data_IF_002846946169
#
_entry.id   IF_002846946169
#
_cell.length_a   1.000
_cell.length_b   1.000
_cell.length_c   1.000
_cell.angle_alpha   90.00
_cell.angle_beta   90.00
_cell.angle_gamma   90.00
#
_symmetry.space_group_name_H-M   'P 1'
#
loop_
_entity.id
_entity.type
_entity.pdbx_description
1 polymer ?
#
# COMPACT_ATOMS: atom_id res chain seq x y z
N UNK A 1 -5.17 20.83 22.07
CA UNK A 1 -3.71 20.45 21.14
C UNK A 1 -2.70 20.88 20.59
N UNK A 2 -1.34 21.80 21.23
CA UNK A 2 -0.78 22.95 20.69
C UNK A 2 -0.32 22.36 19.68
N UNK A 3 0.46 23.28 18.37
CA UNK A 3 1.07 23.26 17.49
C UNK A 3 2.46 22.91 17.96
N UNK A 4 3.43 21.93 17.70
CA UNK A 4 4.95 22.36 18.22
C UNK A 4 5.45 23.32 17.54
N UNK A 5 5.17 23.66 16.58
CA UNK A 5 5.88 25.16 15.60
C UNK A 5 4.48 25.51 14.79
N UNK A 6 4.71 27.29 14.77
CA UNK A 6 3.46 27.79 13.92
C UNK A 6 4.52 28.94 13.26
N UNK A 7 3.46 29.35 12.43
CA UNK A 7 4.91 30.23 11.20
C UNK A 7 4.00 31.17 11.51
N UNK A 8 4.88 32.59 12.29
CA UNK A 8 4.80 33.75 12.59
C UNK A 8 4.13 34.90 11.36
N UNK A 9 3.85 35.89 11.68
CA UNK A 9 3.59 36.80 10.84
C UNK A 9 4.52 37.14 9.67
N UNK A 10 6.00 36.77 9.81
CA UNK A 10 7.10 36.86 8.94
C UNK A 10 7.37 35.91 7.79
N UNK A 11 6.27 35.08 8.23
CA UNK A 11 6.65 33.84 7.65
C UNK A 11 7.69 32.58 8.14
N UNK A 12 8.62 33.18 9.09
CA UNK A 12 8.86 32.34 10.39
C UNK A 12 8.55 30.99 10.92
N UNK A 13 9.27 30.21 11.14
CA UNK A 13 8.73 29.11 11.86
C UNK A 13 8.84 28.95 13.38
N UNK A 14 7.99 28.91 14.02
CA UNK A 14 8.44 29.67 15.69
C UNK A 14 7.44 28.26 16.76
N UNK A 15 8.40 27.76 17.59
CA UNK A 15 7.90 26.70 18.63
C UNK A 15 7.12 27.23 19.54
N UNK A 16 5.73 27.18 20.05
CA UNK A 16 4.76 27.35 20.76
C UNK A 16 5.01 26.16 22.47
N UNK A 17 6.02 26.49 22.87
CA UNK A 17 6.20 25.50 24.03
C UNK A 17 7.12 26.90 24.88
N UNK A 18 7.32 26.87 26.23
CA UNK A 18 8.53 27.15 27.16
C UNK A 18 9.17 26.40 27.21
N UNK A 19 10.50 26.27 26.71
CA UNK A 19 11.87 25.46 26.63
C UNK A 19 13.10 25.63 27.46
N UNK A 20 13.57 25.21 28.14
CA UNK A 20 14.87 25.26 28.25
C UNK A 20 16.24 25.28 27.24
N UNK A 21 17.61 26.11 27.43
CA UNK A 21 18.55 26.35 26.01
C UNK A 21 18.88 24.84 25.80
N UNK A 22 18.77 23.71 26.22
CA UNK A 22 19.03 22.20 25.55
C UNK A 22 18.15 22.02 24.75
N UNK A 23 16.56 22.42 24.61
CA UNK A 23 15.62 22.30 23.78
C UNK A 23 15.25 22.81 23.25
N UNK A 24 16.12 24.49 23.27
CA UNK A 24 16.17 25.21 21.99
C UNK A 24 17.38 24.77 21.32
N UNK A 25 18.50 24.26 21.47
CA UNK A 25 19.52 24.11 20.25
C UNK A 25 19.07 22.37 19.79
N UNK A 26 18.27 21.96 20.42
CA UNK A 26 17.47 20.60 19.48
C UNK A 26 16.62 21.28 18.66
N UNK A 27 15.82 22.44 18.99
CA UNK A 27 14.93 22.87 17.93
C UNK A 27 15.47 23.59 16.68
N UNK A 28 16.97 24.43 16.86
CA UNK A 28 17.38 24.66 15.77
C UNK A 28 18.05 23.20 14.86
N UNK A 29 18.29 22.78 15.45
CA UNK A 29 18.73 21.63 14.79
C UNK A 29 17.58 21.41 13.76
N UNK A 30 16.21 21.08 14.75
CA UNK A 30 15.16 20.04 13.89
C UNK A 30 15.03 21.52 12.36
N UNK A 31 14.75 22.43 12.77
CA UNK A 31 14.83 23.48 12.09
C UNK A 31 15.35 23.47 10.71
N UNK A 32 16.64 23.36 11.00
CA UNK A 32 17.66 22.84 10.27
C UNK A 32 17.58 21.93 9.22
N UNK A 33 17.58 20.75 9.42
CA UNK A 33 17.08 19.40 8.99
C UNK A 33 15.80 19.79 8.41
N UNK A 34 14.66 20.05 8.59
CA UNK A 34 13.66 20.50 7.80
C UNK A 34 13.62 21.48 6.66
N UNK A 35 14.49 22.48 6.97
CA UNK A 35 14.56 23.92 5.71
C UNK A 35 15.70 23.12 5.14
N UNK A 36 16.69 22.15 5.31
CA UNK A 36 17.97 22.24 4.70
C UNK A 36 18.15 20.46 3.98
N UNK A 37 17.76 19.96 5.09
CA UNK A 37 19.07 18.71 4.69
C UNK A 37 17.64 17.98 3.99
N UNK A 38 16.49 18.22 4.50
CA UNK A 38 15.06 17.19 3.78
C UNK A 38 15.14 17.66 2.19
N UNK A 39 15.03 18.61 1.73
CA UNK A 39 14.79 18.93 0.65
C UNK A 39 16.03 18.64 -0.37
N UNK A 40 17.23 18.65 0.05
CA UNK A 40 18.78 18.24 -0.46
C UNK A 40 18.33 16.51 -0.55
N UNK A 41 18.06 15.73 1.00
CA UNK A 41 18.04 14.29 0.58
C UNK A 41 16.88 13.81 -0.56
N UNK A 42 15.94 14.66 -0.53
CA UNK A 42 15.01 14.56 -1.58
C UNK A 42 15.50 14.50 -3.18
N UNK A 43 15.70 15.22 -3.28
CA UNK A 43 16.84 16.14 -4.60
C UNK A 43 17.76 14.76 -4.71
N UNK A 44 18.62 14.42 -4.01
CA UNK A 44 19.89 13.61 -4.29
C UNK A 44 19.42 12.18 -4.62
N UNK A 45 18.22 11.89 -3.58
CA UNK A 45 17.61 10.73 -3.91
C UNK A 45 16.60 10.67 -5.31
N UNK A 46 16.22 11.64 -5.42
CA UNK A 46 15.21 11.53 -6.95
C UNK A 46 16.69 11.79 -8.45
N UNK A 47 17.24 12.61 -8.06
CA UNK A 47 18.59 12.14 -9.18
C UNK A 47 19.06 10.65 -9.32
N UNK A 48 19.00 10.55 -7.88
CA UNK A 48 19.65 8.86 -8.48
C UNK A 48 19.13 7.78 -8.68
N UNK A 49 17.49 7.85 -8.23
CA UNK A 49 16.79 6.42 -8.20
C UNK A 49 15.42 7.08 -8.85
N UNK A 50 15.53 8.45 -9.38
CA UNK A 50 14.22 9.25 -10.32
C UNK A 50 12.87 8.65 -9.25
N UNK A 51 11.89 8.50 -9.57
CA UNK A 51 10.33 8.68 -9.18
C UNK A 51 10.32 6.98 -8.86
N UNK A 52 11.15 6.30 -8.91
CA UNK A 52 10.87 4.38 -8.26
C UNK A 52 10.68 4.38 -6.64
N UNK A 53 10.27 3.36 -6.39
CA UNK A 53 10.03 2.81 -4.95
C UNK A 53 11.11 2.65 -4.39
N UNK A 54 12.54 2.68 -4.60
CA UNK A 54 13.81 2.78 -4.32
C UNK A 54 14.04 4.19 -3.85
N UNK A 55 13.45 5.28 -4.01
CA UNK A 55 13.51 7.26 -3.56
C UNK A 55 12.73 6.53 -2.77
N UNK A 56 11.64 5.64 -2.31
CA UNK A 56 10.81 5.98 -1.34
C UNK A 56 11.36 5.35 -0.08
N UNK A 57 11.79 4.05 -0.27
CA UNK A 57 12.40 3.15 0.71
C UNK A 57 14.12 3.90 0.91
N UNK A 58 14.78 4.37 0.67
CA UNK A 58 15.47 5.33 1.30
C UNK A 58 15.33 6.65 1.65
N UNK A 59 14.37 7.46 1.53
CA UNK A 59 14.03 8.35 2.15
C UNK A 59 13.32 7.85 3.54
N UNK A 60 12.74 6.58 3.57
CA UNK A 60 12.00 6.19 4.52
C UNK A 60 13.32 5.85 5.87
N UNK A 61 14.75 5.24 5.11
CA UNK A 61 15.74 4.83 5.58
C UNK A 61 15.95 6.61 6.51
N UNK A 62 16.07 7.25 5.87
CA UNK A 62 17.01 8.94 6.35
C UNK A 62 15.87 8.96 7.97
N UNK A 63 14.52 8.95 7.28
CA UNK A 63 13.43 9.59 8.35
C UNK A 63 13.55 8.67 9.41
N UNK A 64 14.13 7.53 9.53
CA UNK A 64 14.34 6.71 10.61
C UNK A 64 15.12 6.99 11.39
N UNK A 65 16.11 7.37 10.84
CA UNK A 65 17.33 7.79 11.55
C UNK A 65 17.01 9.39 12.60
N UNK A 66 15.96 10.13 11.55
CA UNK A 66 15.29 11.47 12.22
C UNK A 66 14.73 10.91 13.63
N UNK A 67 13.99 10.41 13.33
CA UNK A 67 12.95 9.50 14.15
C UNK A 67 13.66 9.43 15.69
N UNK A 68 15.16 8.42 15.58
CA UNK A 68 15.67 8.46 16.43
C UNK A 68 16.54 9.22 16.96
N UNK A 69 17.17 9.71 16.03
CA UNK A 69 18.14 11.30 16.85
C UNK A 69 16.94 12.05 17.99
N UNK A 70 15.99 12.63 17.24
CA UNK A 70 15.05 13.45 17.71
C UNK A 70 13.77 12.79 19.22
N UNK A 71 13.80 11.29 19.20
CA UNK A 71 13.15 10.29 20.17
C UNK A 71 12.02 10.63 20.08
N UNK A 72 11.35 10.99 18.67
CA UNK A 72 10.16 10.99 18.28
C UNK A 72 9.44 10.29 18.46
N UNK A 73 8.51 9.85 19.25
CA UNK A 73 7.04 8.73 19.94
C UNK A 73 6.18 8.57 18.53
N UNK A 74 5.77 7.65 18.73
CA UNK A 74 4.75 6.96 17.34
C UNK A 74 3.43 7.59 17.57
N UNK A 75 3.15 8.10 18.41
CA UNK A 75 1.82 9.50 18.89
C UNK A 75 2.56 10.79 18.20
N UNK A 76 3.65 10.99 18.10
CA UNK A 76 4.26 12.82 17.46
C UNK A 76 4.58 12.45 16.24
N UNK A 77 4.54 11.63 15.23
CA UNK A 77 5.16 11.01 14.18
C UNK A 77 4.55 11.41 13.12
N UNK A 78 2.66 11.58 13.02
CA UNK A 78 2.00 12.28 12.40
C UNK A 78 2.06 14.27 12.02
N UNK A 79 2.59 14.53 13.16
CA UNK A 79 2.18 16.20 13.31
C UNK A 79 3.71 15.97 12.94
N UNK A 80 5.22 15.28 13.07
CA UNK A 80 6.54 15.68 12.05
C UNK A 80 6.23 15.08 10.79
N UNK A 81 5.50 14.50 10.07
CA UNK A 81 5.53 14.04 9.08
C UNK A 81 4.56 15.59 8.28
N UNK A 82 3.56 15.75 8.82
CA UNK A 82 3.28 16.95 8.23
C UNK A 82 3.80 18.43 8.29
N UNK A 83 4.64 18.53 9.14
CA UNK A 83 5.92 19.66 9.48
C UNK A 83 6.33 19.43 8.18
N UNK A 84 7.04 18.74 8.09
CA UNK A 84 7.88 18.00 6.73
C UNK A 84 6.80 18.36 5.64
N UNK A 85 6.10 18.08 5.55
CA UNK A 85 5.32 18.03 4.22
C UNK A 85 5.06 19.97 4.11
N UNK A 86 5.12 20.92 4.79
CA UNK A 86 4.87 22.09 5.09
C UNK A 86 5.92 22.87 4.66
N UNK A 87 6.63 22.31 5.46
CA UNK A 87 7.95 23.09 5.68
C UNK A 87 9.19 22.86 4.77
N UNK A 88 9.40 21.40 4.30
CA UNK A 88 10.55 20.68 3.97
C UNK A 88 10.11 20.60 2.25
N UNK A 89 9.05 19.58 2.04
CA UNK A 89 8.70 18.92 0.93
C UNK A 89 8.73 20.13 -0.34
N UNK A 90 9.92 19.30 -2.18
CA UNK A 90 9.40 19.93 -2.76
C UNK A 90 8.77 19.44 -3.75
N UNK A 91 8.25 18.28 -3.09
CA UNK A 91 7.43 16.77 -3.64
C UNK A 91 6.07 17.54 -4.20
N UNK A 92 5.39 17.31 -5.32
CA UNK A 92 4.37 17.97 -5.88
C UNK A 92 3.69 16.47 -5.58
N UNK A 93 2.81 16.37 -4.82
CA UNK A 93 1.40 15.28 -4.37
C UNK A 93 0.20 15.42 -5.44
N UNK A 94 0.18 13.92 -6.12
CA UNK A 94 -1.44 14.38 -6.51
C UNK A 94 -2.06 13.39 -5.93
N UNK A 95 -1.50 12.87 -4.57
CA UNK A 95 -2.82 11.91 -4.14
C UNK A 95 -3.06 12.86 -2.20
N UNK A 96 -3.88 12.72 -2.32
CA UNK A 96 -4.34 13.71 -0.97
C UNK A 96 -4.68 13.24 0.08
N UNK A 97 -3.63 12.81 1.08
CA UNK A 97 -3.41 12.18 1.99
C UNK A 97 -4.65 12.56 3.43
N UNK A 98 -5.47 13.02 3.01
CA UNK A 98 -6.59 14.00 3.76
C UNK A 98 -6.47 14.18 5.25
N UNK A 99 -7.10 14.91 6.29
CA UNK A 99 -6.50 15.65 7.40
C UNK A 99 -6.04 14.84 7.91
N UNK A 100 -6.41 13.73 8.58
CA UNK A 100 -6.41 12.76 9.75
C UNK A 100 -6.15 11.75 9.34
N UNK A 101 -6.01 11.30 8.17
CA UNK A 101 -5.36 9.96 8.23
C UNK A 101 -3.95 9.25 8.23
N UNK A 102 -3.46 8.82 9.31
CA UNK A 102 -2.43 8.33 9.86
C UNK A 102 -2.11 6.93 8.71
N UNK A 103 -3.14 6.95 8.02
CA UNK A 103 -3.10 5.80 6.71
C UNK A 103 -2.55 5.99 5.78
N UNK A 104 -2.29 7.63 5.18
CA UNK A 104 -2.34 7.26 3.76
C UNK A 104 -1.18 8.58 3.80
N UNK A 105 -0.33 8.92 4.51
CA UNK A 105 0.97 9.75 5.00
C UNK A 105 2.06 9.26 4.13
N UNK A 106 2.38 10.12 3.07
CA UNK A 106 3.73 9.64 2.36
C UNK A 106 4.88 9.38 3.33
N UNK A 107 4.93 10.03 3.94
CA UNK A 107 6.46 10.11 4.81
C UNK A 107 6.36 8.88 6.17
N UNK A 108 5.04 8.53 6.54
CA UNK A 108 4.61 7.19 6.96
C UNK A 108 5.25 5.94 6.34
N UNK A 109 4.44 5.88 5.23
CA UNK A 109 4.31 4.72 4.14
C UNK A 109 5.84 4.12 3.42
N UNK A 110 6.86 5.78 3.57
CA UNK A 110 8.25 5.64 2.81
C UNK A 110 8.85 5.15 4.51
N UNK A 111 8.35 5.56 5.67
CA UNK A 111 8.70 4.79 6.47
C UNK A 111 8.51 3.57 6.76
N UNK A 112 7.19 2.79 6.56
CA UNK A 112 7.40 1.88 7.17
C UNK A 112 7.71 0.87 5.74
N UNK A 113 7.86 0.83 4.48
CA UNK A 113 8.80 0.35 3.53
C UNK A 113 9.92 0.18 3.73
N UNK A 114 11.28 1.40 4.81
CA UNK A 114 12.18 1.38 5.35
C UNK A 114 12.49 0.05 5.76
N UNK A 115 11.55 -0.49 6.87
CA UNK A 115 11.55 -1.67 7.88
C UNK A 115 11.63 -2.66 7.50
N UNK A 116 11.14 -2.78 5.74
CA UNK A 116 11.11 -4.37 5.28
C UNK A 116 12.92 -4.09 4.22
N UNK A 117 12.49 -5.33 3.89
CA UNK A 117 13.94 -5.85 2.92
C UNK A 117 13.82 -5.13 1.77
N UNK A 118 15.05 -4.68 1.54
CA UNK A 118 15.10 -3.93 -0.12
C UNK A 118 13.99 -4.69 -1.43
N UNK A 119 15.45 -6.59 -1.23
CA UNK A 119 14.88 -7.20 -2.18
C UNK A 119 12.77 -7.38 -2.84
N UNK A 120 12.33 -7.09 -0.98
CA UNK A 120 11.07 -7.33 -1.09
C UNK A 120 10.25 -6.25 -1.47
N UNK A 121 10.53 -5.11 -1.46
CA UNK A 121 9.94 -3.86 -1.53
C UNK A 121 10.88 -3.71 -3.35
N UNK A 122 11.51 -3.79 -4.11
CA UNK A 122 11.57 -3.73 -5.30
C UNK A 122 10.62 -4.75 -6.13
N UNK A 123 10.02 -5.69 -5.67
CA UNK A 123 8.84 -6.45 -6.08
C UNK A 123 7.73 -5.97 -6.41
N UNK A 124 7.30 -5.02 -5.93
CA UNK A 124 6.02 -4.36 -6.54
C UNK A 124 6.53 -2.54 -6.11
N UNK A 125 5.55 -2.23 -7.28
CA UNK A 125 5.60 -0.71 -7.90
C UNK A 125 5.36 0.32 -6.67
N UNK A 126 6.04 1.66 -6.60
CA UNK A 126 5.14 2.31 -5.25
C UNK A 126 3.63 2.44 -5.44
N UNK A 127 2.94 2.64 -6.60
CA UNK A 127 1.58 2.36 -6.50
C UNK A 127 0.91 1.10 -5.94
N UNK A 128 1.16 0.10 -6.10
CA UNK A 128 1.28 -1.41 -5.21
C UNK A 128 1.41 -1.58 -3.94
N UNK A 129 2.63 -0.75 -3.41
CA UNK A 129 2.70 -0.88 -2.10
C UNK A 129 1.70 0.63 -1.70
N UNK A 130 1.34 1.66 -2.38
CA UNK A 130 0.35 2.47 -1.96
C UNK A 130 -1.00 1.69 -1.62
N UNK A 131 -1.52 0.82 -2.64
CA UNK A 131 -2.73 -0.01 -2.72
C UNK A 131 -2.65 -0.68 -1.50
N UNK A 132 -1.75 -1.29 -1.11
CA UNK A 132 -1.63 -2.30 0.13
C UNK A 132 -1.60 -1.50 1.24
N UNK A 133 -0.90 -0.33 1.71
CA UNK A 133 -0.81 0.05 2.70
C UNK A 133 -1.73 0.63 3.71
N UNK A 134 -2.45 1.41 2.06
CA UNK A 134 -3.60 1.83 2.98
C UNK A 134 -5.22 1.14 3.31
N UNK A 135 -4.96 0.03 2.99
CA UNK A 135 -6.20 -0.96 3.72
C UNK A 135 -5.44 -1.77 5.16
N UNK A 136 -6.74 -1.45 5.48
CA UNK A 136 -6.02 -1.83 7.46
C UNK A 136 -5.47 -3.27 7.90
N UNK A 137 -6.41 -4.35 7.34
CA UNK A 137 -5.81 -5.57 7.42
C UNK A 137 -4.75 -5.82 6.87
N UNK A 138 -4.21 -5.56 5.82
CA UNK A 138 -2.65 -5.50 5.71
C UNK A 138 -1.84 -4.99 6.14
N UNK A 139 -1.57 -4.11 6.57
CA UNK A 139 -1.09 -3.56 7.99
C UNK A 139 -1.19 -4.57 9.63
N UNK A 140 -2.09 -4.89 9.79
CA UNK A 140 -1.72 -5.60 10.89
C UNK A 140 -1.79 -7.28 10.84
N UNK A 141 -1.12 -7.60 9.29
CA UNK A 141 -0.64 -8.89 9.70
C UNK A 141 0.66 -8.85 8.65
N UNK A 142 1.87 -8.83 9.16
CA UNK A 142 3.07 -8.43 9.14
C UNK A 142 3.11 -9.56 8.25
N UNK A 143 2.86 -10.89 7.85
CA UNK A 143 3.32 -11.68 6.98
C UNK A 143 2.70 -11.50 5.86
N UNK A 144 2.20 -11.08 4.91
CA UNK A 144 1.92 -10.81 3.61
C UNK A 144 3.24 -9.79 3.03
N UNK A 145 3.65 -9.29 3.98
CA UNK A 145 5.46 -8.84 3.40
C UNK A 145 6.16 -9.69 3.23
N UNK A 146 6.30 -10.70 4.39
CA UNK A 146 7.06 -12.04 3.97
C UNK A 146 6.71 -12.88 2.63
N UNK A 147 5.39 -13.05 2.56
CA UNK A 147 4.70 -13.08 1.26
C UNK A 147 5.56 -12.91 -0.01
N UNK A 148 5.23 -11.21 -0.08
CA UNK A 148 5.73 -10.93 -0.92
C UNK A 148 6.88 -10.79 -1.42
N UNK A 149 8.04 -10.69 -0.51
CA UNK A 149 9.23 -11.18 -0.33
C UNK A 149 9.83 -12.83 -0.71
N UNK A 150 9.18 -13.62 -0.69
CA UNK A 150 8.88 -15.20 -1.57
C UNK A 150 8.51 -15.09 -3.01
N UNK A 151 7.52 -14.12 -3.37
CA UNK A 151 7.41 -13.97 -4.60
C UNK A 151 7.88 -13.97 -5.61
N UNK A 152 8.19 -15.08 -6.98
CA UNK A 152 8.97 -15.13 -7.65
C UNK A 152 8.92 -14.01 -9.10
N UNK A 153 7.60 -13.82 -9.41
CA UNK A 153 7.47 -13.16 -10.39
C UNK A 153 7.15 -11.63 -10.23
N UNK A 154 7.03 -11.00 -10.97
CA UNK A 154 6.64 -9.50 -10.71
C UNK A 154 5.43 -8.76 -11.31
N UNK A 155 4.04 -8.89 -10.29
CA UNK A 155 2.80 -9.09 -10.24
C UNK A 155 2.53 -7.56 -11.05
N UNK A 156 1.51 -7.88 -12.38
CA UNK A 156 0.71 -6.60 -13.18
C UNK A 156 -0.19 -5.96 -12.33
N UNK A 157 0.06 -3.96 -12.41
CA UNK A 157 -0.85 -3.53 -11.64
C UNK A 157 -2.11 -4.27 -11.67
N UNK A 158 -2.54 -4.32 -12.69
CA UNK A 158 -4.11 -4.96 -12.99
C UNK A 158 -4.66 -6.32 -11.94
N UNK A 159 -3.67 -6.76 -11.55
CA UNK A 159 -3.50 -8.44 -10.86
C UNK A 159 -3.77 -7.69 -9.37
N UNK A 160 -2.94 -7.26 -9.14
CA UNK A 160 -2.68 -6.55 -8.01
C UNK A 160 -4.16 -6.31 -7.14
N UNK A 161 -4.46 -5.22 -8.19
CA UNK A 161 -5.72 -4.69 -7.77
C UNK A 161 -7.00 -5.57 -7.60
N UNK A 162 -6.75 -6.46 -8.40
CA UNK A 162 -7.84 -7.54 -8.44
C UNK A 162 -7.58 -8.24 -7.10
N UNK A 163 -6.54 -9.20 -7.04
CA UNK A 163 -5.67 -9.56 -5.47
C UNK A 163 -6.45 -8.79 -4.04
N UNK A 164 -5.95 -7.27 -4.32
CA UNK A 164 -6.24 -6.88 -2.95
C UNK A 164 -7.89 -7.05 -2.86
N UNK A 165 -8.51 -6.98 -3.82
CA UNK A 165 -10.19 -6.85 -3.51
C UNK A 165 -10.33 -8.12 -3.67
N UNK A 166 -10.20 -9.24 -4.18
CA UNK A 166 -10.00 -10.89 -3.73
C UNK A 166 -9.79 -11.03 -2.31
N UNK A 167 -8.49 -10.39 -1.39
CA UNK A 167 -8.18 -10.51 -0.09
C UNK A 167 -8.50 -10.15 0.84
N UNK A 168 -9.34 -8.77 0.26
CA UNK A 168 -10.11 -8.14 1.48
C UNK A 168 -11.92 -8.59 2.01
N UNK A 169 -11.78 -9.67 0.30
CA UNK A 169 -13.17 -10.66 0.33
C UNK A 169 -13.24 -11.12 1.44
N UNK A 170 -11.78 -12.23 0.80
CA UNK A 170 -11.45 -13.30 1.74
C UNK A 170 -11.35 -13.13 3.44
N UNK A 171 -10.43 -12.24 3.61
CA UNK A 171 -10.49 -11.76 5.29
C UNK A 171 -11.16 -10.74 5.64
N UNK A 172 -12.81 -10.89 4.88
CA UNK A 172 -13.18 -9.73 6.16
C UNK A 172 -14.12 -10.99 6.98
N UNK A 173 -13.77 -10.07 8.39
CA UNK A 173 -14.21 -10.53 9.79
C UNK A 173 -13.45 -12.20 10.07
N UNK A 174 -12.27 -12.17 9.78
CA UNK A 174 -11.77 -13.32 9.84
C UNK A 174 -10.35 -12.87 10.93
N UNK A 175 -10.29 -13.86 11.45
CA UNK A 175 -9.32 -13.39 12.66
C UNK A 175 -7.96 -13.90 11.56
N UNK A 176 -6.85 -13.59 11.13
CA UNK A 176 -5.97 -14.25 10.52
C UNK A 176 -4.77 -14.91 11.93
N UNK A 177 -4.88 -15.13 12.72
CA UNK A 177 -3.66 -15.25 14.12
C UNK A 177 -3.93 -16.82 13.74
N UNK A 178 -5.63 -17.43 13.92
CA UNK A 178 -5.84 -18.65 13.33
C UNK A 178 -5.05 -19.74 12.99
N UNK A 179 -4.24 -19.04 11.55
CA UNK A 179 -3.79 -19.66 10.34
C UNK A 179 -2.30 -19.56 10.80
N UNK A 180 -1.58 -20.73 10.19
CA UNK A 180 -0.48 -20.74 10.09
C UNK A 180 0.47 -19.73 9.24
N UNK A 181 1.65 -19.75 8.68
CA UNK A 181 2.44 -18.79 7.83
C UNK A 181 2.28 -19.36 6.71
N UNK A 182 1.87 -21.13 5.92
CA UNK A 182 1.70 -21.91 5.71
C UNK A 182 0.31 -21.93 5.23
N UNK A 183 -0.74 -22.21 5.91
CA UNK A 183 -2.22 -21.73 5.25
C UNK A 183 -2.39 -20.09 5.09
N UNK A 184 -1.68 -19.22 5.32
CA UNK A 184 -1.67 -17.95 4.74
C UNK A 184 -1.12 -17.37 3.26
N UNK A 185 0.21 -18.08 3.49
CA UNK A 185 0.80 -18.22 2.08
C UNK A 185 -0.04 -18.78 1.11
N UNK A 186 -0.64 -20.16 1.27
CA UNK A 186 -1.52 -20.87 0.27
C UNK A 186 -2.71 -20.31 -0.25
N UNK A 187 -3.31 -19.07 0.79
CA UNK A 187 -4.75 -18.24 0.77
C UNK A 187 -4.30 -17.46 -0.59
N UNK A 188 -3.02 -16.56 -0.17
CA UNK A 188 -2.23 -15.20 -1.23
C UNK A 188 -2.34 -16.09 -2.52
N UNK A 189 -1.33 -16.62 -2.43
CA UNK A 189 -1.48 -18.15 -3.77
C UNK A 189 -2.51 -18.14 -4.45
N UNK A 190 -3.46 -18.51 -3.53
CA UNK A 190 -4.53 -18.84 -4.36
C UNK A 190 -5.28 -17.58 -5.06
N UNK A 191 -5.40 -16.71 -4.04
CA UNK A 191 -5.67 -14.77 -4.40
C UNK A 191 -5.36 -14.42 -5.62
N UNK A 192 -3.71 -14.63 -5.62
CA UNK A 192 -2.99 -13.94 -6.96
C UNK A 192 -3.93 -14.83 -8.11
N UNK A 193 -3.51 -16.16 -8.06
CA UNK A 193 -3.94 -17.31 -9.10
C UNK A 193 -5.91 -16.69 -9.66
N UNK A 194 -6.45 -16.97 -8.96
CA UNK A 194 -7.49 -16.36 -9.47
C UNK A 194 -7.52 -14.83 -9.87
N UNK A 195 -7.25 -13.49 -9.41
CA UNK A 195 -6.94 -12.70 -9.62
C UNK A 195 -6.37 -12.78 -11.44
N UNK A 196 -5.57 -13.09 -11.70
CA UNK A 196 -4.60 -13.64 -12.68
C UNK A 196 -5.58 -14.01 -13.68
N UNK A 197 -6.02 -15.33 -13.72
CA UNK A 197 -7.13 -15.56 -14.06
C UNK A 197 -8.04 -15.09 -14.69
N UNK A 198 -8.56 -14.13 -13.46
CA UNK A 198 -9.80 -12.99 -14.40
C UNK A 198 -9.25 -12.05 -15.17
N UNK A 199 -8.22 -12.18 -15.48
CA UNK A 199 -7.69 -10.62 -16.24
C UNK A 199 -7.84 -11.34 -17.25
N UNK A 200 -7.09 -12.71 -17.18
CA UNK A 200 -6.92 -13.33 -18.48
C UNK A 200 -8.05 -13.31 -19.25
N UNK A 201 -9.07 -14.57 -18.97
CA UNK A 201 -10.36 -14.77 -19.26
C UNK A 201 -11.61 -13.73 -19.44
N UNK A 202 -11.53 -12.38 -18.25
CA UNK A 202 -12.15 -11.31 -19.05
C UNK A 202 -11.53 -10.73 -20.47
N UNK A 203 -10.34 -10.40 -20.58
CA UNK A 203 -9.85 -10.10 -22.08
C UNK A 203 -10.11 -10.85 -23.05
N UNK A 204 -10.03 -11.88 -22.52
CA UNK A 204 -10.88 -13.62 -24.41
C UNK A 204 -12.50 -12.92 -24.36
N UNK A 205 -13.19 -12.83 -22.92
CA UNK A 205 -14.77 -12.40 -23.22
C UNK A 205 -14.76 -11.51 -23.81
N UNK A 206 -13.99 -10.16 -23.57
CA UNK A 206 -14.23 -8.89 -24.09
C UNK A 206 -13.88 -9.12 -25.87
N UNK A 207 -12.87 -9.82 -25.95
CA UNK A 207 -12.86 -9.81 -27.67
C UNK A 207 -13.91 -11.03 -28.37
N UNK A 208 -14.81 -12.22 -27.55
CA UNK A 208 -15.34 -12.62 -28.04
C UNK A 208 -17.01 -12.22 -28.10
N UNK A 209 -17.11 -11.48 -27.04
CA UNK A 209 -18.70 -10.45 -26.63
C UNK A 209 -18.47 -8.99 -26.44
N UNK A 210 -17.94 -8.79 -27.57
CA UNK A 210 -17.77 -7.40 -27.65
C UNK A 210 -19.17 -6.31 -26.98
N UNK A 211 -20.44 -6.68 -27.17
CA UNK A 211 -21.67 -5.81 -27.20
C UNK A 211 -21.82 -6.41 -25.38
N UNK A 212 -21.26 -7.12 -25.04
CA UNK A 212 -21.67 -7.62 -23.49
C UNK A 212 -21.90 -6.34 -22.44
N UNK A 213 -23.40 -6.52 -22.08
CA UNK A 213 -23.33 -5.38 -20.92
C UNK A 213 -22.50 -5.70 -20.04
N UNK A 214 -21.76 -7.13 -19.07
CA UNK A 214 -21.37 -7.75 -18.23
C UNK A 214 -19.72 -7.06 -18.57
N UNK A 215 -19.51 -5.96 -20.00
CA UNK A 215 -18.04 -5.42 -20.02
C UNK A 215 -18.25 -4.37 -19.21
N UNK A 216 -19.78 -3.57 -19.24
CA UNK A 216 -19.78 -2.34 -18.40
C UNK A 216 -19.57 -2.40 -16.80
N UNK A 217 -19.53 -3.97 -16.51
CA UNK A 217 -20.13 -4.04 -14.89
C UNK A 217 -18.64 -4.73 -14.38
N UNK A 218 -17.50 -4.60 -14.68
CA UNK A 218 -16.48 -5.77 -15.06
C UNK A 218 -16.25 -5.92 -12.93
N UNK A 219 -16.10 -4.74 -12.74
CA UNK A 219 -16.24 -4.79 -11.04
C UNK A 219 -16.97 -5.48 -10.04
N UNK A 220 -18.57 -5.54 -10.61
CA UNK A 220 -19.27 -5.92 -9.84
C UNK A 220 -18.92 -8.00 -10.39
N UNK A 221 -18.37 -7.52 -11.26
CA UNK A 221 -18.76 -9.18 -12.21
C UNK A 221 -17.11 -9.69 -11.50
N UNK A 222 -16.45 -9.36 -11.00
CA UNK A 222 -15.50 -9.80 -10.77
C UNK A 222 -15.52 -10.20 -9.28
N UNK A 223 -16.26 -9.59 -8.64
CA UNK A 223 -16.78 -9.52 -7.12
C UNK A 223 -17.57 -11.13 -6.89
N UNK A 224 -18.67 -11.56 -8.35
CA UNK A 224 -19.43 -12.25 -8.49
C UNK A 224 -18.25 -13.47 -8.71
N UNK A 225 -17.61 -13.43 -8.94
CA UNK A 225 -16.56 -14.14 -9.99
C UNK A 225 -15.55 -14.80 -8.63
N UNK A 226 -14.76 -14.15 -7.44
CA UNK A 226 -14.69 -14.73 -6.26
C UNK A 226 -15.35 -15.12 -5.54
N UNK A 227 -16.52 -14.55 -4.85
CA UNK A 227 -17.64 -15.29 -4.27
C UNK A 227 -18.15 -16.36 -4.77
N UNK A 228 -18.44 -16.51 -5.83
CA UNK A 228 -18.42 -17.83 -6.76
C UNK A 228 -17.46 -18.88 -6.28
N UNK A 229 -15.82 -18.51 -6.96
CA UNK A 229 -14.86 -19.60 -6.51
C UNK A 229 -14.46 -19.60 -4.74
N UNK A 230 -15.19 -18.56 -3.84
CA UNK A 230 -15.15 -19.35 -2.64
C UNK A 230 -16.16 -20.22 -2.32
N UNK A 231 -17.06 -19.88 -2.63
CA UNK A 231 -17.88 -20.87 -2.24
C UNK A 231 -17.95 -22.67 -3.03
N UNK A 232 -17.48 -22.23 -4.03
CA UNK A 232 -16.80 -24.03 -4.56
C UNK A 232 -16.35 -24.51 -4.12
N UNK A 233 -15.31 -23.78 -3.71
CA UNK A 233 -13.53 -24.69 -2.47
C UNK A 233 -15.05 -24.20 -0.91
N UNK A 234 -15.64 -23.96 -0.46
CA UNK A 234 -15.62 -24.74 0.88
C UNK A 234 -16.58 -25.65 0.45
N UNK A 235 -18.14 -25.54 -0.27
CA UNK A 235 -18.74 -26.69 -0.50
C UNK A 235 -18.11 -27.77 -1.21
N UNK A 236 -17.34 -27.70 -1.65
CA UNK A 236 -16.72 -29.50 -3.15
C UNK A 236 -15.42 -29.58 -2.32
N UNK A 237 -15.48 -28.78 -0.94
CA UNK A 237 -13.87 -29.29 -0.10
C UNK A 237 -12.54 -29.29 -1.34
N UNK A 238 -12.91 -28.70 -2.65
CA UNK A 238 -12.38 -28.69 -3.83
C UNK A 238 -10.90 -27.28 -4.22
N UNK A 239 -9.70 -27.51 -4.05
CA UNK A 239 -8.43 -26.69 -4.35
C UNK A 239 -9.03 -25.48 -5.46
N UNK A 240 -8.64 -24.45 -5.34
CA UNK A 240 -8.72 -23.42 -6.44
C UNK A 240 -7.62 -23.33 -7.28
N UNK A 241 -7.87 -24.06 -8.42
CA UNK A 241 -6.72 -24.52 -9.45
C UNK A 241 -7.35 -23.46 -10.90
N UNK A 242 -6.49 -23.82 -11.60
CA UNK A 242 -6.66 -22.63 -13.16
C UNK A 242 -8.35 -23.95 -13.54
N UNK A 243 -8.66 -25.04 -13.50
CA UNK A 243 -9.93 -25.43 -13.86
C UNK A 243 -10.97 -25.14 -13.30
N UNK A 244 -11.16 -24.87 -11.85
CA UNK A 244 -12.27 -24.56 -11.26
C UNK A 244 -12.33 -23.36 -11.80
N UNK A 245 -11.29 -22.22 -11.79
CA UNK A 245 -11.01 -20.52 -12.02
C UNK A 245 -11.77 -20.22 -13.70
N UNK A 246 -11.43 -21.42 -14.76
CA UNK A 246 -11.91 -21.50 -15.72
C UNK A 246 -13.59 -21.91 -15.77
N UNK A 247 -14.06 -23.16 -14.99
CA UNK A 247 -15.31 -23.68 -15.00
C UNK A 247 -16.21 -21.99 -14.28
N UNK A 248 -16.17 -21.44 -13.30
CA UNK A 248 -16.38 -20.38 -12.27
C UNK A 248 -16.79 -19.18 -13.67
N UNK A 249 -15.59 -18.80 -14.05
CA UNK A 249 -15.73 -17.76 -15.08
C UNK A 249 -16.66 -18.22 -16.13
N UNK A 250 -16.75 -19.22 -16.93
CA UNK A 250 -17.52 -19.78 -18.05
C UNK A 250 -18.90 -20.20 -17.96
N UNK A 251 -19.26 -20.34 -16.43
CA UNK A 251 -20.48 -20.63 -16.05
C UNK A 251 -21.11 -19.39 -15.73
N UNK A 252 -20.34 -18.33 -15.30
CA UNK A 252 -21.18 -16.99 -14.91
C UNK A 252 -20.88 -16.06 -15.90
N UNK A 253 -20.15 -16.10 -16.87
CA UNK A 253 -19.54 -14.68 -17.99
C UNK A 253 -20.03 -15.26 -19.51
N UNK A 254 -20.22 -16.57 -19.68
CA UNK A 254 -20.76 -17.05 -21.45
C UNK A 254 -22.18 -17.72 -20.54
N UNK A 255 -23.28 -17.00 -21.74
CA UNK A 255 -24.28 -17.29 -21.70
C UNK A 255 -24.30 -18.91 -21.91
N UNK A 256 -25.01 -19.59 -20.88
CA UNK A 256 -25.83 -21.25 -21.87
C UNK A 256 -25.60 -21.31 -23.12
N UNK A 257 -25.31 -22.02 -23.97
CA UNK A 257 -25.30 -22.60 -24.98
C UNK A 257 -26.64 -23.09 -24.43
N UNK A 258 -27.84 -22.11 -24.43
CA UNK A 258 -28.97 -23.31 -24.82
C UNK A 258 -28.91 -23.22 -26.02
N UNK A 259 -29.28 -24.69 -26.63
CA UNK A 259 -29.33 -24.99 -27.96
C UNK A 259 -30.77 -25.23 -28.02
#
# INVERSE_FOLDING_TARGET
MRPIVEIDQEHRIVYCGMLSSQEKASIDDILNVLKDEIPKVEGDLKNKYGNKVTYKYYLGKFLDVLLNKYKISTSERRLFWDEIKILASKESRKRNEGKNSKKRSFYEQCFILAQLDLEAVEKLSWRQWQDLLDRTVSREDPRIFDWIRCFIEKVRQDDWREFLKALNMYLKNKDTSVFTNEELFAIYDTLILMSMKWRILFAEFKKDYPKSAKIKNKSAWSKKYYAKCFEMKKRNKRLIDDVLCNEVFYKLMVPNLRG
#
